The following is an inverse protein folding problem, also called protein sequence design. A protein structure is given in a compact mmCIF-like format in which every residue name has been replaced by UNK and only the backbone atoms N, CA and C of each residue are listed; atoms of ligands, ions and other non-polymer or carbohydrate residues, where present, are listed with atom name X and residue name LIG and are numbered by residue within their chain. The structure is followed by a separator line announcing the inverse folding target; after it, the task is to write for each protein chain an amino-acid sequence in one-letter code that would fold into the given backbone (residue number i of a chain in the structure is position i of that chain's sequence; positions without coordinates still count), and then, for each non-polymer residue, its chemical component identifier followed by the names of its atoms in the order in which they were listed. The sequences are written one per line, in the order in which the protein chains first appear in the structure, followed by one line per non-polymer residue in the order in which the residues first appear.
data_IF_265128124720
#
_entry.id   IF_265128124720
#
_cell.length_a   1.000
_cell.length_b   1.000
_cell.length_c   1.000
_cell.angle_alpha   90.00
_cell.angle_beta   90.00
_cell.angle_gamma   90.00
#
_symmetry.space_group_name_H-M   'P 1'
#
loop_
_entity.id
_entity.type
_entity.pdbx_description
1 polymer ?
#
# COMPACT_ATOMS: atom_id res chain seq x y z
N UNK A 1 21.98 -20.06 6.59
CA UNK A 1 20.90 -20.35 7.00
C UNK A 1 20.12 -18.66 6.24
N UNK A 2 19.15 -19.11 5.58
CA UNK A 2 18.69 -17.89 4.55
C UNK A 2 17.87 -16.94 5.54
N UNK A 3 18.08 -15.55 5.24
CA UNK A 3 17.31 -14.73 6.37
C UNK A 3 15.81 -14.60 6.19
N UNK A 4 15.59 -14.58 7.44
CA UNK A 4 13.92 -14.68 7.89
C UNK A 4 13.40 -13.78 7.76
N UNK A 5 12.18 -13.74 7.06
CA UNK A 5 11.51 -12.26 6.55
C UNK A 5 10.11 -12.27 7.18
N UNK A 6 9.67 -11.23 7.30
CA UNK A 6 8.13 -10.84 7.55
C UNK A 6 7.44 -10.69 6.96
N UNK A 7 6.01 -11.17 5.95
CA UNK A 7 5.54 -11.04 5.25
C UNK A 7 3.79 -10.27 5.57
N UNK A 8 3.42 -9.32 5.15
CA UNK A 8 2.03 -8.85 5.01
C UNK A 8 1.80 -8.59 4.02
N UNK A 9 0.57 -8.76 3.98
CA UNK A 9 -0.65 -8.78 2.94
C UNK A 9 -1.75 -7.86 3.71
N UNK A 10 -1.98 -6.73 2.81
CA UNK A 10 -2.86 -5.62 3.16
C UNK A 10 -3.78 -5.42 2.20
N UNK A 11 -4.90 -5.26 2.48
CA UNK A 11 -6.34 -5.21 1.53
C UNK A 11 -6.82 -3.75 1.92
N UNK A 12 -6.84 -3.16 0.93
CA UNK A 12 -7.28 -1.47 0.63
C UNK A 12 -8.60 -1.48 0.01
N UNK A 13 -9.16 -1.03 0.74
CA UNK A 13 -10.56 -0.43 0.19
C UNK A 13 -10.57 0.90 -0.59
N UNK A 14 -10.81 1.61 -1.30
CA UNK A 14 -11.05 3.01 -1.76
C UNK A 14 -12.61 3.40 -1.09
N UNK A 15 -12.74 4.86 -0.69
CA UNK A 15 -13.63 5.17 -0.22
C UNK A 15 -14.41 5.46 -1.16
N UNK A 16 -15.85 5.25 -1.66
CA UNK A 16 -16.76 5.96 -2.86
C UNK A 16 -16.37 7.25 -2.76
N UNK A 17 -16.15 8.22 -1.83
CA UNK A 17 -16.65 9.90 -1.89
C UNK A 17 -14.81 10.28 -2.51
N UNK A 18 -13.97 9.58 -2.79
CA UNK A 18 -12.55 9.82 -2.83
C UNK A 18 -12.74 9.77 -4.26
N UNK A 19 -13.69 8.80 -5.05
CA UNK A 19 -13.52 8.92 -6.57
C UNK A 19 -14.44 9.96 -7.18
N UNK A 20 -15.06 10.44 -5.75
CA UNK A 20 -15.69 11.65 -6.62
C UNK A 20 -15.31 13.07 -6.22
N UNK A 21 -14.03 13.31 -5.48
CA UNK A 21 -13.26 13.96 -6.09
C UNK A 21 -12.51 14.57 -7.24
N UNK A 22 -12.37 16.20 -7.65
CA UNK A 22 -11.97 16.53 -9.08
C UNK A 22 -10.66 15.28 -9.13
N UNK A 23 -10.46 15.83 -10.75
CA UNK A 23 -9.22 15.05 -11.05
C UNK A 23 -8.17 15.70 -10.57
N UNK A 24 -7.33 16.99 -10.46
CA UNK A 24 -6.78 17.39 -9.79
C UNK A 24 -6.23 16.64 -7.98
N UNK A 25 -7.09 17.31 -7.48
CA UNK A 25 -7.30 16.11 -6.28
C UNK A 25 -6.82 14.72 -6.00
N UNK A 26 -7.62 14.24 -6.59
CA UNK A 26 -7.15 12.68 -7.03
C UNK A 26 -5.72 12.29 -7.42
N UNK A 27 -5.06 13.00 -8.42
CA UNK A 27 -3.68 12.85 -9.18
C UNK A 27 -3.21 13.14 -8.29
N UNK A 28 -3.02 14.04 -7.13
CA UNK A 28 -2.41 14.33 -6.22
C UNK A 28 -2.16 13.17 -4.85
N UNK A 29 -3.43 12.79 -4.66
CA UNK A 29 -3.25 11.63 -3.24
C UNK A 29 -2.81 10.67 -4.14
N UNK A 30 -2.85 10.30 -5.16
CA UNK A 30 -2.12 9.18 -5.67
C UNK A 30 -0.90 9.18 -5.50
N UNK A 31 -0.23 10.45 -5.77
CA UNK A 31 1.38 10.94 -6.08
C UNK A 31 1.66 10.58 -4.42
N UNK A 32 1.00 10.64 -3.64
CA UNK A 32 1.58 11.04 -2.31
C UNK A 32 1.43 9.53 -1.55
N UNK A 33 0.41 8.71 -2.21
CA UNK A 33 0.54 7.44 -1.95
C UNK A 33 1.64 6.97 -2.84
N UNK A 34 1.93 6.74 -3.85
CA UNK A 34 2.57 6.32 -4.63
C UNK A 34 4.47 6.76 -4.14
N UNK A 35 4.70 8.01 -3.46
CA UNK A 35 5.91 8.52 -2.60
C UNK A 35 6.21 7.61 -1.67
N UNK A 36 4.89 7.04 -0.58
CA UNK A 36 4.50 6.58 0.75
C UNK A 36 5.06 4.94 0.40
N UNK A 37 4.80 4.72 -0.76
CA UNK A 37 4.77 3.10 -1.41
C UNK A 37 6.71 3.20 -1.83
N UNK A 38 7.47 4.27 -2.71
CA UNK A 38 8.70 3.99 -3.63
C UNK A 38 9.32 4.12 -1.96
N UNK A 39 9.35 5.01 -1.17
CA UNK A 39 10.45 5.55 0.19
C UNK A 39 10.30 3.96 0.83
N UNK A 40 9.18 3.25 1.08
CA UNK A 40 9.27 1.71 1.47
C UNK A 40 9.91 0.52 0.67
N UNK A 41 9.53 0.81 -0.76
CA UNK A 41 9.76 -0.19 -1.82
C UNK A 41 12.05 0.49 -1.82
N UNK A 42 12.44 1.34 -1.25
CA UNK A 42 13.88 1.59 -0.92
C UNK A 42 14.18 0.60 0.09
N UNK A 43 14.98 -0.64 -0.56
CA UNK A 43 15.65 -1.73 0.39
C UNK A 43 14.57 -2.67 0.46
N UNK A 44 13.63 -2.54 0.49
CA UNK A 44 12.32 -3.38 0.53
C UNK A 44 11.40 -4.42 -0.35
N UNK A 45 10.92 -5.55 -0.41
CA UNK A 45 10.12 -5.99 -1.57
C UNK A 45 8.69 -5.43 -1.37
N UNK A 46 8.45 -4.54 -1.91
CA UNK A 46 6.44 -4.01 -1.95
C UNK A 46 6.16 -4.47 -3.17
N UNK A 47 4.83 -5.38 -3.51
CA UNK A 47 4.05 -5.68 -4.65
C UNK A 47 2.48 -5.04 -4.12
N UNK A 48 1.86 -4.39 -5.76
CA UNK A 48 0.81 -3.92 -5.41
C UNK A 48 0.02 -4.82 -6.54
N UNK A 49 -1.31 -5.25 -6.27
CA UNK A 49 -2.00 -6.48 -7.25
C UNK A 49 -3.97 -5.38 -6.64
N UNK A 50 -4.41 -5.17 -8.18
CA UNK A 50 -5.47 -4.72 -8.27
C UNK A 50 -6.39 -5.86 -8.30
N UNK A 51 -7.72 -5.67 -7.26
CA UNK A 51 -8.73 -6.55 -6.95
C UNK A 51 -9.69 -6.31 -7.47
N UNK A 52 -10.03 -5.35 -8.38
CA UNK A 52 -11.12 -4.79 -8.82
C UNK A 52 -11.93 -5.78 -9.98
N UNK A 53 -13.05 -6.34 -9.71
CA UNK A 53 -13.59 -7.80 -10.66
C UNK A 53 -13.00 -8.66 -9.89
N UNK A 54 -12.23 -9.12 -8.97
CA UNK A 54 -11.70 -10.46 -8.14
C UNK A 54 -12.43 -10.87 -6.93
N UNK A 55 -12.91 -9.40 -6.28
CA UNK A 55 -13.82 -9.68 -5.00
C UNK A 55 -14.10 -8.41 -4.65
N UNK A 56 -14.68 -8.63 -3.78
CA UNK A 56 -16.45 -7.41 -3.55
C UNK A 56 -15.69 -6.10 -2.20
N UNK A 57 -14.89 -7.23 -1.44
CA UNK A 57 -14.40 -6.11 0.07
C UNK A 57 -12.87 -5.05 -0.02
N UNK A 58 -12.56 -5.26 -1.14
CA UNK A 58 -11.03 -4.87 -1.29
C UNK A 58 -11.04 -4.30 -2.88
N UNK A 59 -10.04 -3.06 -3.32
CA UNK A 59 -9.52 -2.81 -4.47
C UNK A 59 -8.56 -3.00 -4.85
N UNK A 60 -7.62 -2.91 -3.81
CA UNK A 60 -5.75 -3.16 -4.01
C UNK A 60 -5.44 -4.35 -2.87
N UNK A 61 -4.07 -4.54 -3.15
CA UNK A 61 -3.41 -5.50 -2.65
C UNK A 61 -2.32 -5.38 -2.03
N UNK A 62 -1.17 -4.70 -0.77
CA UNK A 62 -0.15 -4.60 -1.29
C UNK A 62 0.50 -5.89 -0.36
N UNK A 63 1.45 -6.39 -0.87
CA UNK A 63 2.15 -7.39 -0.35
C UNK A 63 3.63 -6.83 0.12
N UNK A 64 4.13 -6.64 1.28
CA UNK A 64 5.17 -5.93 1.86
C UNK A 64 5.94 -6.79 2.48
N UNK A 65 7.12 -7.53 2.43
CA UNK A 65 8.42 -7.97 3.09
C UNK A 65 9.41 -7.61 3.61
N UNK A 66 9.79 -7.54 5.20
CA UNK A 66 11.36 -7.01 5.86
C UNK A 66 11.17 -7.85 6.45
N UNK A 67 12.67 -7.32 6.98
CA UNK A 67 13.38 -8.18 8.07
C UNK A 67 13.00 -8.07 9.36
N UNK A 68 12.09 -7.23 9.63
CA UNK A 68 11.47 -7.08 11.25
C UNK A 68 10.03 -6.45 10.74
N UNK A 69 9.12 -6.38 11.80
CA UNK A 69 8.10 -6.04 11.92
C UNK A 69 7.88 -4.36 12.13
N UNK A 70 8.75 -3.60 12.35
CA UNK A 70 8.76 -2.43 13.00
C UNK A 70 8.73 -1.89 11.64
N UNK A 71 9.67 -2.08 10.53
CA UNK A 71 9.43 -1.42 9.00
C UNK A 71 8.05 -1.52 8.54
N UNK A 72 7.36 -2.52 8.81
CA UNK A 72 6.10 -2.82 7.52
C UNK A 72 5.07 -1.91 9.25
N UNK A 73 5.01 -1.50 10.46
CA UNK A 73 4.60 -0.82 11.34
C UNK A 73 4.57 0.49 10.46
N UNK A 74 5.97 1.06 10.65
CA UNK A 74 6.31 2.67 9.72
C UNK A 74 5.75 2.66 9.25
N UNK A 75 5.51 1.83 7.64
CA UNK A 75 4.91 2.23 6.36
C UNK A 75 3.69 2.07 6.45
N UNK A 76 2.95 1.12 7.20
CA UNK A 76 1.78 1.67 7.48
C UNK A 76 1.07 2.81 8.41
N UNK A 77 1.74 3.27 8.89
CA UNK A 77 1.44 4.73 9.74
C UNK A 77 1.53 5.19 9.00
N UNK A 78 2.35 5.72 7.89
CA UNK A 78 2.63 6.55 7.26
C UNK A 78 1.18 6.46 6.05
N UNK A 79 0.62 5.53 5.33
CA UNK A 79 -0.02 5.16 4.70
C UNK A 79 -1.57 5.32 5.17
N UNK A 80 -1.88 5.67 6.60
CA UNK A 80 -2.99 5.61 7.26
C UNK A 80 -3.03 7.06 7.77
N UNK A 81 -2.20 8.10 7.00
CA UNK A 81 -2.63 9.40 7.61
C UNK A 81 -3.12 10.20 6.31
#
# INVERSE_FOLDING_TARGET
MPVRQFVKYTFLKVDPAWRRLDDERRAADKREFIAACDDFADGHLLRAFSLVGTRGDADLMLLSQAQNLERIHEFHVVLAQ
#
